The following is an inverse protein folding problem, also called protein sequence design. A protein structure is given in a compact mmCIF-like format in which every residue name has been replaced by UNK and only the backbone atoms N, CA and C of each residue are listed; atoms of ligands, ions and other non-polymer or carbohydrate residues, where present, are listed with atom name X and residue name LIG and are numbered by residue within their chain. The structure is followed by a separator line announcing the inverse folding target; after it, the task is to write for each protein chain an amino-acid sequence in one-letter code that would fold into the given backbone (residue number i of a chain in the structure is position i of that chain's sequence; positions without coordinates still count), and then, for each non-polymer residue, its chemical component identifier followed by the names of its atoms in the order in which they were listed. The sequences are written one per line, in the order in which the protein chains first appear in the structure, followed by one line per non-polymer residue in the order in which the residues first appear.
data_IF_154984147277
#
_entry.id   IF_154984147277
#
_cell.length_a   1.000
_cell.length_b   1.000
_cell.length_c   1.000
_cell.angle_alpha   90.00
_cell.angle_beta   90.00
_cell.angle_gamma   90.00
#
_symmetry.space_group_name_H-M   'P 1'
#
loop_
_entity.id
_entity.type
_entity.pdbx_description
1 polymer ?
#
# COMPACT_ATOMS: atom_id res chain seq x y z
N UNK A 1 12.54 -19.63 -9.85
CA UNK A 1 13.53 -19.70 -8.40
C UNK A 1 13.77 -18.36 -8.57
N UNK A 2 12.98 -17.38 -8.76
CA UNK A 2 13.10 -15.90 -8.58
C UNK A 2 12.45 -15.30 -7.52
N UNK A 3 11.68 -15.51 -6.24
CA UNK A 3 11.13 -15.23 -5.86
C UNK A 3 11.46 -14.24 -4.40
N UNK A 4 12.66 -14.53 -3.96
CA UNK A 4 13.46 -14.38 -3.25
C UNK A 4 14.17 -12.89 -3.16
N UNK A 5 14.85 -12.27 -4.33
CA UNK A 5 15.40 -10.92 -4.83
C UNK A 5 14.11 -10.27 -4.74
N UNK A 6 12.96 -10.82 -5.47
CA UNK A 6 11.81 -9.31 -5.75
C UNK A 6 11.32 -9.40 -4.13
N UNK A 7 11.68 -9.61 -3.27
CA UNK A 7 10.83 -9.62 -1.97
C UNK A 7 11.39 -8.62 -1.11
N UNK A 8 13.01 -8.37 -1.19
CA UNK A 8 13.81 -7.23 -0.65
C UNK A 8 13.28 -5.81 -1.06
N UNK A 9 13.06 -5.78 -2.47
CA UNK A 9 12.63 -4.38 -3.18
C UNK A 9 11.45 -4.21 -2.86
N UNK A 10 10.34 -4.82 -2.90
CA UNK A 10 9.11 -4.56 -2.38
C UNK A 10 8.73 -4.33 -1.45
N UNK A 11 9.45 -4.91 -0.59
CA UNK A 11 9.05 -4.55 1.14
C UNK A 11 9.64 -3.15 1.65
N UNK A 12 10.92 -2.78 1.03
CA UNK A 12 11.45 -1.40 1.38
C UNK A 12 10.52 -0.45 0.72
N UNK A 13 9.74 -0.13 -0.63
CA UNK A 13 8.30 0.19 -1.28
C UNK A 13 7.37 0.20 -0.17
N UNK A 14 7.12 -0.42 0.17
CA UNK A 14 6.11 -1.33 0.75
C UNK A 14 6.29 -0.28 2.51
N UNK A 15 7.05 -0.09 3.01
CA UNK A 15 7.92 0.38 4.23
C UNK A 15 7.80 1.90 3.93
N UNK A 16 8.26 2.49 2.70
CA UNK A 16 8.62 3.75 2.19
C UNK A 16 7.07 4.51 2.57
N UNK A 17 6.34 3.57 1.61
CA UNK A 17 5.08 4.33 1.46
C UNK A 17 4.51 3.73 2.81
N UNK A 18 4.43 3.25 3.32
CA UNK A 18 3.66 3.36 4.62
C UNK A 18 3.61 4.03 5.67
N UNK A 19 5.00 4.70 5.89
CA UNK A 19 5.76 5.68 6.81
C UNK A 19 5.30 6.98 6.30
N UNK A 20 5.07 7.46 4.88
CA UNK A 20 4.38 8.71 3.91
C UNK A 20 3.05 8.31 4.75
N UNK A 21 1.95 7.47 4.49
CA UNK A 21 0.77 7.60 4.71
C UNK A 21 0.31 7.50 6.39
N UNK A 22 1.37 7.04 6.71
CA UNK A 22 1.44 7.31 8.39
C UNK A 22 1.78 8.76 9.37
N UNK A 23 2.49 9.19 8.46
CA UNK A 23 2.99 10.51 8.89
C UNK A 23 2.23 11.86 9.60
N UNK A 24 0.99 11.65 9.07
CA UNK A 24 0.21 12.44 9.22
C UNK A 24 -0.64 12.70 10.95
N UNK A 25 -0.58 11.05 10.96
CA UNK A 25 -0.98 10.25 12.49
C UNK A 25 -0.10 10.70 13.66
N UNK A 26 1.25 10.00 12.65
CA UNK A 26 2.72 9.64 13.83
C UNK A 26 3.45 10.82 13.28
N UNK A 27 3.72 11.73 13.86
CA UNK A 27 4.82 12.49 12.95
C UNK A 27 6.32 12.02 13.47
N UNK A 28 6.43 12.08 14.93
CA UNK A 28 7.40 12.00 15.66
C UNK A 28 8.19 10.82 15.40
N UNK A 29 7.50 9.73 14.95
CA UNK A 29 8.36 8.03 14.77
C UNK A 29 8.40 7.95 13.36
N UNK A 30 7.25 8.06 12.50
CA UNK A 30 8.01 8.19 11.29
C UNK A 30 8.91 9.24 10.95
N UNK A 31 9.09 10.11 11.48
CA UNK A 31 10.23 11.03 11.05
C UNK A 31 11.71 9.99 11.40
N UNK A 32 12.18 9.74 13.00
CA UNK A 32 12.91 8.51 12.66
C UNK A 32 13.14 7.22 12.48
N UNK A 33 11.54 6.75 12.07
CA UNK A 33 11.83 5.64 11.43
C UNK A 33 12.46 5.64 9.51
N UNK A 34 12.08 7.22 9.23
CA UNK A 34 12.47 8.02 7.76
C UNK A 34 14.30 8.01 7.83
N UNK A 35 14.61 8.21 8.97
CA UNK A 35 15.84 8.69 8.83
C UNK A 35 17.02 7.20 8.99
N UNK A 36 16.01 6.26 10.09
CA UNK A 36 16.67 4.88 10.44
C UNK A 36 16.82 4.37 8.70
N UNK A 37 15.86 4.37 8.18
CA UNK A 37 15.79 3.59 6.69
C UNK A 37 16.75 4.42 5.52
N UNK A 38 17.39 5.20 6.20
CA UNK A 38 18.55 5.67 5.31
C UNK A 38 18.46 6.79 3.98
N UNK A 39 16.95 7.23 4.42
CA UNK A 39 16.29 9.12 3.35
C UNK A 39 16.56 9.74 3.88
N UNK A 40 17.07 10.87 2.87
CA UNK A 40 17.80 11.72 3.35
C UNK A 40 16.07 13.40 3.65
N UNK A 41 16.74 14.27 4.20
CA UNK A 41 15.42 15.21 4.93
C UNK A 41 14.52 14.55 5.16
N UNK A 42 13.23 15.36 5.48
CA UNK A 42 12.23 15.05 6.20
C UNK A 42 10.99 13.90 5.35
N UNK A 43 10.38 13.13 5.87
CA UNK A 43 8.99 12.64 5.77
C UNK A 43 7.98 13.86 4.63
N UNK A 44 8.18 14.51 5.99
CA UNK A 44 6.85 15.75 5.60
C UNK A 44 7.08 16.30 4.94
N UNK A 45 8.34 16.60 4.04
CA UNK A 45 9.04 17.66 3.30
C UNK A 45 9.23 17.00 2.03
N UNK A 46 9.90 16.17 1.66
CA UNK A 46 10.29 15.19 0.94
C UNK A 46 9.31 14.23 0.42
N UNK A 47 8.47 13.55 1.51
CA UNK A 47 7.33 12.54 0.82
C UNK A 47 6.34 12.97 0.58
N UNK A 48 6.58 13.14 -0.66
CA UNK A 48 5.15 13.04 -2.10
C UNK A 48 4.12 12.18 -1.38
N UNK A 49 2.97 12.40 -1.68
CA UNK A 49 2.11 11.73 -1.03
C UNK A 49 2.18 10.45 -2.03
N UNK A 50 1.92 8.91 -1.77
CA UNK A 50 1.98 8.09 -3.02
C UNK A 50 1.02 8.17 -4.09
N UNK A 51 2.02 8.00 -5.05
CA UNK A 51 1.16 7.92 -6.07
C UNK A 51 0.07 6.46 -6.06
N UNK A 52 -0.37 6.06 -6.96
CA UNK A 52 -1.50 4.82 -6.94
C UNK A 52 -0.77 4.22 -8.32
N UNK A 53 -0.63 3.06 -8.12
CA UNK A 53 -0.72 2.06 -9.66
C UNK A 53 -1.96 1.40 -10.14
N UNK A 54 -2.69 1.52 -11.07
CA UNK A 54 -3.72 1.11 -11.74
C UNK A 54 -3.67 -0.66 -11.88
N UNK A 55 -2.49 -0.53 -12.30
CA UNK A 55 -2.00 -2.34 -12.69
C UNK A 55 -1.89 -3.21 -11.51
N UNK A 56 -1.21 -2.80 -10.43
CA UNK A 56 -1.23 -3.29 -8.58
C UNK A 56 -2.61 -3.00 -8.18
N UNK A 57 -3.67 -2.34 -8.34
CA UNK A 57 -4.99 -2.14 -7.95
C UNK A 57 -6.33 -3.03 -8.64
N UNK A 58 -5.69 -3.69 -9.88
CA UNK A 58 -6.50 -4.46 -10.55
C UNK A 58 -6.67 -5.33 -9.73
N UNK A 59 -8.49 -6.37 -9.87
CA UNK A 59 -8.62 -7.48 -9.46
C UNK A 59 -8.43 -8.55 -10.39
N UNK A 60 -7.85 -9.49 -9.98
CA UNK A 60 -8.15 -10.46 -10.81
C UNK A 60 -8.96 -11.12 -10.97
N UNK A 61 -9.41 -11.36 -10.22
CA UNK A 61 -11.23 -11.77 -10.47
C UNK A 61 -12.16 -10.57 -9.45
N UNK A 62 -13.66 -11.09 -9.59
CA UNK A 62 -14.23 -10.12 -9.13
C UNK A 62 -15.28 -10.86 -8.63
N UNK A 63 -15.79 -10.86 -7.38
CA UNK A 63 -16.97 -11.23 -6.60
C UNK A 63 -18.09 -10.04 -6.70
N UNK A 64 -18.79 -11.30 -7.73
CA UNK A 64 -20.39 -10.58 -7.92
C UNK A 64 -21.37 -11.32 -7.45
N UNK A 65 -22.31 -10.83 -6.46
CA UNK A 65 -23.50 -10.85 -5.97
C UNK A 65 -24.97 -10.63 -6.10
N UNK A 66 -25.40 -11.87 -6.48
CA UNK A 66 -26.27 -12.43 -7.22
C UNK A 66 -27.74 -12.09 -6.78
N UNK A 67 -28.81 -11.02 -6.85
CA UNK A 67 -30.30 -10.64 -6.05
C UNK A 67 -30.92 -11.29 -6.79
N UNK A 68 -32.27 -11.51 -6.15
CA UNK A 68 -33.72 -11.97 -7.14
C UNK A 68 -34.68 -11.20 -6.00
N UNK A 69 -35.07 -10.56 -7.02
CA UNK A 69 -36.02 -9.56 -7.04
C UNK A 69 -35.75 -8.82 -4.88
N UNK A 70 -34.54 -7.62 -5.56
CA UNK A 70 -33.94 -7.17 -4.00
C UNK A 70 -33.20 -8.21 -3.24
N UNK A 71 -33.49 -9.36 -3.29
CA UNK A 71 -32.86 -9.88 -1.98
C UNK A 71 -31.82 -10.74 -2.21
N UNK A 72 -30.78 -10.58 -1.75
CA UNK A 72 -29.33 -11.77 -2.31
C UNK A 72 -29.64 -13.25 -2.23
N UNK A 73 -29.45 -13.58 -3.22
CA UNK A 73 -29.36 -14.90 -2.97
C UNK A 73 -27.88 -15.99 -3.64
N UNK A 74 -26.77 -15.52 -4.14
CA UNK A 74 -26.03 -16.07 -4.02
C UNK A 74 -24.69 -14.88 -3.89
N UNK A 75 -23.54 -15.44 -3.98
CA UNK A 75 -22.60 -14.85 -4.07
C UNK A 75 -21.25 -15.73 -4.94
N UNK A 76 -20.64 -15.15 -5.93
CA UNK A 76 -20.21 -16.20 -7.09
C UNK A 76 -18.69 -15.31 -7.26
N UNK A 77 -17.42 -15.76 -7.47
CA UNK A 77 -16.38 -15.63 -7.67
C UNK A 77 -15.72 -14.95 -9.01
#
# INVERSE_FOLDING_TARGET
VDQEAAGGTARRIDAETLLKLLAPFAPFITEELWERTGHDGSVHDRGTWPDHDAELARPQRVTVAVTVNGKRRAEIE
#
